data_IF_702858503508
#
_entry.id   IF_702858503508
#
_cell.length_a   1.000
_cell.length_b   1.000
_cell.length_c   1.000
_cell.angle_alpha   90.00
_cell.angle_beta   90.00
_cell.angle_gamma   90.00
#
_symmetry.space_group_name_H-M   'P 1'
#
loop_
_entity.id
_entity.type
_entity.pdbx_description
1 polymer ?
2 non-polymer ?
3 non-polymer ?
4 non-polymer ?
5 water ?
#
# COMPACT_ATOMS: atom_id res chain seq x y z
N UNK A 4 -16.27 -16.10 -0.77
CA UNK A 4 -17.54 -15.41 -0.34
C UNK A 4 -17.23 -14.40 0.77
N UNK A 5 -17.95 -13.29 0.74
CA UNK A 5 -17.76 -12.21 1.69
C UNK A 5 -17.86 -12.60 3.17
N UNK A 6 -19.01 -13.10 3.58
CA UNK A 6 -19.23 -13.47 4.97
C UNK A 6 -18.23 -14.46 5.56
N UNK A 7 -17.72 -15.37 4.74
CA UNK A 7 -16.78 -16.37 5.23
C UNK A 7 -15.32 -15.91 5.33
N UNK A 8 -14.94 -14.95 4.51
CA UNK A 8 -13.55 -14.48 4.51
C UNK A 8 -13.26 -13.35 5.50
N UNK A 9 -12.02 -13.33 5.99
CA UNK A 9 -11.59 -12.29 6.92
C UNK A 9 -10.83 -11.19 6.18
N UNK A 10 -10.35 -11.53 4.98
CA UNK A 10 -9.61 -10.57 4.15
C UNK A 10 -10.39 -10.30 2.87
N UNK A 11 -10.72 -9.03 2.65
CA UNK A 11 -11.48 -8.62 1.47
C UNK A 11 -10.59 -7.78 0.56
N UNK A 12 -10.26 -8.35 -0.59
CA UNK A 12 -9.41 -7.72 -1.59
C UNK A 12 -10.25 -7.05 -2.67
N UNK A 13 -9.97 -5.78 -2.95
CA UNK A 13 -10.72 -5.08 -3.98
C UNK A 13 -9.81 -4.10 -4.70
N UNK A 14 -10.13 -3.83 -5.96
CA UNK A 14 -9.33 -2.92 -6.74
C UNK A 14 -9.95 -1.55 -6.86
N UNK A 15 -9.10 -0.55 -7.05
CA UNK A 15 -9.52 0.83 -7.21
C UNK A 15 -8.70 1.42 -8.35
N UNK A 16 -9.24 1.32 -9.56
CA UNK A 16 -8.55 1.83 -10.73
C UNK A 16 -8.76 3.33 -10.87
N UNK A 17 -8.04 4.08 -10.04
CA UNK A 17 -8.14 5.54 -10.04
C UNK A 17 -6.77 6.21 -10.08
N UNK A 18 -6.61 7.19 -10.95
CA UNK A 18 -5.37 7.96 -11.03
C UNK A 18 -5.69 9.41 -11.35
N UNK A 19 -6.87 9.84 -10.90
CA UNK A 19 -7.35 11.19 -11.13
C UNK A 19 -6.45 12.37 -10.80
N UNK A 20 -5.52 12.22 -9.85
CA UNK A 20 -4.65 13.35 -9.53
C UNK A 20 -3.26 13.23 -10.12
N UNK A 21 -3.07 12.27 -11.01
CA UNK A 21 -1.79 12.05 -11.68
C UNK A 21 -1.88 12.71 -13.05
N UNK A 22 -0.98 13.65 -13.32
CA UNK A 22 -1.01 14.39 -14.59
C UNK A 22 -0.15 13.86 -15.73
N UNK A 23 1.17 13.87 -15.56
CA UNK A 23 2.06 13.43 -16.62
C UNK A 23 2.21 11.93 -16.82
N UNK A 24 1.90 11.14 -15.80
CA UNK A 24 2.07 9.70 -15.90
C UNK A 24 0.84 8.87 -15.54
N UNK A 25 -0.27 9.07 -16.26
CA UNK A 25 -1.48 8.30 -15.94
C UNK A 25 -1.25 6.83 -16.26
N UNK A 26 -2.06 5.94 -15.67
CA UNK A 26 -1.90 4.53 -15.94
C UNK A 26 -2.10 3.63 -14.74
N UNK A 27 -1.98 4.19 -13.53
CA UNK A 27 -2.13 3.40 -12.31
C UNK A 27 -3.54 2.82 -12.23
N UNK A 28 -4.46 3.43 -12.98
CA UNK A 28 -5.85 3.00 -13.00
C UNK A 28 -6.01 1.56 -13.48
N UNK A 29 -5.02 1.06 -14.21
CA UNK A 29 -5.08 -0.29 -14.78
C UNK A 29 -4.44 -1.39 -13.96
N UNK A 30 -3.88 -1.04 -12.82
CA UNK A 30 -3.20 -1.99 -11.95
C UNK A 30 -3.95 -3.31 -11.67
N UNK A 31 -5.09 -3.22 -10.98
CA UNK A 31 -5.84 -4.42 -10.63
C UNK A 31 -6.35 -5.21 -11.82
N UNK A 32 -6.85 -4.53 -12.86
CA UNK A 32 -7.36 -5.23 -14.02
C UNK A 32 -6.21 -5.90 -14.79
N UNK A 33 -5.04 -5.27 -14.78
CA UNK A 33 -3.89 -5.86 -15.45
C UNK A 33 -3.44 -7.10 -14.67
N UNK A 35 -5.38 -8.90 -12.82
CA UNK A 35 -6.46 -9.89 -12.88
C UNK A 35 -6.25 -10.96 -13.94
N UNK A 36 -5.86 -10.54 -15.14
CA UNK A 36 -5.65 -11.51 -16.22
C UNK A 36 -4.31 -12.22 -16.08
N UNK A 37 -3.57 -11.88 -15.03
CA UNK A 37 -2.25 -12.44 -14.79
C UNK A 37 -2.25 -13.39 -13.58
N UNK A 38 -2.87 -12.94 -12.49
CA UNK A 38 -2.92 -13.71 -11.26
C UNK A 38 -3.34 -15.18 -11.48
N UNK A 39 -4.26 -15.40 -12.41
CA UNK A 39 -4.77 -16.73 -12.73
C UNK A 39 -3.73 -17.83 -12.77
N UNK A 40 -2.69 -17.63 -13.57
CA UNK A 40 -1.66 -18.64 -13.74
C UNK A 40 -0.52 -18.76 -12.75
N UNK A 41 -0.51 -17.94 -11.70
CA UNK A 41 0.56 -18.01 -10.72
C UNK A 41 0.27 -19.04 -9.64
N UNK A 42 1.33 -19.65 -9.11
CA UNK A 42 1.19 -20.65 -8.06
C UNK A 42 0.53 -20.06 -6.81
N UNK A 43 -0.32 -20.85 -6.16
CA UNK A 43 -1.00 -20.42 -4.95
C UNK A 43 -0.12 -20.71 -3.74
N UNK A 44 0.96 -21.47 -3.97
CA UNK A 44 1.88 -21.82 -2.89
C UNK A 44 3.10 -20.92 -2.89
N UNK A 45 3.50 -20.50 -1.70
CA UNK A 45 4.68 -19.66 -1.56
C UNK A 45 5.78 -20.45 -0.87
N UNK A 46 6.83 -20.83 -1.62
CA UNK A 46 7.94 -21.59 -1.04
C UNK A 46 8.74 -20.75 -0.04
N UNK A 47 8.74 -19.44 -0.24
CA UNK A 47 9.46 -18.52 0.65
C UNK A 47 8.79 -18.48 2.03
N UNK A 48 7.47 -18.46 2.06
CA UNK A 48 6.74 -18.39 3.32
C UNK A 48 6.20 -19.74 3.76
N UNK A 49 6.15 -20.69 2.84
CA UNK A 49 5.63 -22.03 3.11
C UNK A 49 4.17 -21.92 3.56
N UNK A 50 3.40 -21.16 2.78
CA UNK A 50 1.98 -20.95 3.03
C UNK A 50 1.28 -21.10 1.69
N UNK A 51 0.01 -21.46 1.70
CA UNK A 51 -0.73 -21.64 0.45
C UNK A 51 -2.07 -20.91 0.51
N UNK A 52 -2.34 -20.10 -0.51
CA UNK A 52 -3.60 -19.35 -0.56
C UNK A 52 -4.82 -20.24 -0.40
N UNK A 53 -4.70 -21.51 -0.78
CA UNK A 53 -5.80 -22.46 -0.69
C UNK A 53 -6.25 -22.83 0.72
N UNK A 54 -5.43 -22.54 1.72
CA UNK A 54 -5.80 -22.85 3.09
C UNK A 54 -6.57 -21.72 3.75
N UNK A 55 -6.91 -20.69 2.98
CA UNK A 55 -7.60 -19.56 3.59
C UNK A 55 -8.86 -19.08 2.88
N UNK A 56 -9.67 -18.34 3.63
CA UNK A 56 -10.89 -17.76 3.10
C UNK A 56 -10.58 -16.31 2.77
N UNK A 57 -10.41 -16.04 1.48
CA UNK A 57 -10.13 -14.71 1.00
C UNK A 57 -11.18 -14.35 -0.04
N UNK A 58 -11.75 -13.17 0.08
CA UNK A 58 -12.77 -12.73 -0.85
C UNK A 58 -12.21 -11.80 -1.91
N UNK A 59 -12.54 -12.09 -3.16
CA UNK A 59 -12.12 -11.27 -4.29
C UNK A 59 -13.34 -10.41 -4.62
N UNK A 60 -13.38 -9.20 -4.08
CA UNK A 60 -14.51 -8.32 -4.31
C UNK A 60 -14.48 -7.65 -5.69
N UNK A 61 -13.41 -7.87 -6.44
CA UNK A 61 -13.30 -7.26 -7.75
C UNK A 61 -12.99 -5.77 -7.66
N UNK A 62 -13.29 -5.04 -8.73
CA UNK A 62 -13.03 -3.62 -8.76
C UNK A 62 -14.21 -2.80 -8.26
N UNK A 63 -13.90 -1.75 -7.49
CA UNK A 63 -14.90 -0.87 -6.96
C UNK A 63 -15.38 0.04 -8.08
N UNK A 64 -16.69 0.16 -8.24
CA UNK A 64 -17.23 1.01 -9.27
C UNK A 64 -17.07 2.44 -8.78
N UNK A 65 -16.38 3.27 -9.55
CA UNK A 65 -16.18 4.65 -9.13
C UNK A 65 -16.63 5.66 -10.17
N UNK A 66 -17.06 6.82 -9.69
CA UNK A 66 -17.51 7.88 -10.58
C UNK A 66 -16.30 8.46 -11.31
N UNK A 67 -16.57 9.21 -12.36
CA UNK A 67 -15.51 9.82 -13.14
C UNK A 67 -15.64 11.34 -13.13
N UNK A 68 -14.49 12.03 -13.20
CA UNK A 68 -14.51 13.48 -13.23
C UNK A 68 -14.44 14.21 -11.89
N UNK A 69 -14.45 13.47 -10.79
CA UNK A 69 -14.38 14.13 -9.50
C UNK A 69 -13.60 13.33 -8.47
N UNK A 70 -12.40 13.82 -8.14
CA UNK A 70 -11.55 13.18 -7.15
C UNK A 70 -12.33 13.09 -5.84
N UNK A 71 -12.87 14.22 -5.41
CA UNK A 71 -13.66 14.31 -4.18
C UNK A 71 -14.69 13.18 -4.12
N UNK A 72 -15.40 12.95 -5.22
CA UNK A 72 -16.41 11.91 -5.29
C UNK A 72 -15.83 10.51 -5.18
N UNK A 73 -14.69 10.29 -5.83
CA UNK A 73 -14.02 8.99 -5.81
C UNK A 73 -13.56 8.63 -4.41
N UNK A 74 -12.99 9.60 -3.70
CA UNK A 74 -12.51 9.36 -2.35
C UNK A 74 -13.64 8.91 -1.42
N UNK A 75 -14.80 9.56 -1.53
CA UNK A 75 -15.95 9.20 -0.70
C UNK A 75 -16.39 7.77 -0.97
N UNK A 76 -16.33 7.37 -2.23
CA UNK A 76 -16.73 6.02 -2.63
C UNK A 76 -15.75 4.99 -2.07
N UNK A 77 -14.47 5.29 -2.09
CA UNK A 77 -13.46 4.36 -1.56
C UNK A 77 -13.72 4.24 -0.07
N UNK A 78 -13.96 5.38 0.57
CA UNK A 78 -14.23 5.42 2.00
C UNK A 78 -15.40 4.49 2.34
N UNK A 79 -16.48 4.62 1.58
CA UNK A 79 -17.66 3.80 1.79
C UNK A 79 -17.38 2.30 1.76
N UNK A 80 -16.71 1.85 0.69
CA UNK A 80 -16.40 0.43 0.54
C UNK A 80 -15.55 -0.07 1.70
N UNK A 81 -14.51 0.68 2.03
CA UNK A 81 -13.62 0.31 3.12
C UNK A 81 -14.38 0.24 4.44
N UNK A 82 -15.18 1.27 4.73
CA UNK A 82 -15.94 1.32 5.97
C UNK A 82 -16.81 0.08 6.20
N UNK A 83 -17.55 -0.32 5.17
CA UNK A 83 -18.38 -1.50 5.30
C UNK A 83 -17.54 -2.73 5.66
N UNK A 84 -16.36 -2.85 5.05
CA UNK A 84 -15.50 -3.99 5.35
C UNK A 84 -15.02 -3.92 6.80
N UNK A 85 -14.57 -2.74 7.21
CA UNK A 85 -14.11 -2.56 8.58
C UNK A 85 -15.25 -2.80 9.56
N UNK A 86 -16.42 -2.26 9.21
CA UNK A 86 -17.61 -2.40 10.04
C UNK A 86 -17.97 -3.87 10.26
N UNK A 87 -17.75 -4.68 9.24
CA UNK A 87 -18.06 -6.10 9.32
C UNK A 87 -16.93 -6.90 9.95
N UNK A 88 -16.02 -6.22 10.64
CA UNK A 88 -14.89 -6.87 11.29
C UNK A 88 -14.03 -7.69 10.34
N UNK A 89 -13.66 -7.09 9.22
CA UNK A 89 -12.83 -7.77 8.24
C UNK A 89 -11.72 -6.82 7.83
N UNK A 90 -10.67 -7.38 7.23
CA UNK A 90 -9.53 -6.59 6.80
C UNK A 90 -9.66 -6.17 5.35
N UNK A 91 -9.60 -4.85 5.09
CA UNK A 91 -9.70 -4.38 3.71
C UNK A 91 -8.31 -4.40 3.08
N UNK A 92 -8.20 -5.00 1.91
CA UNK A 92 -6.94 -5.05 1.19
C UNK A 92 -7.21 -4.43 -0.18
N UNK A 94 -6.13 -2.72 -3.78
CA UNK A 94 -5.14 -2.78 -4.86
C UNK A 94 -5.50 -1.56 -5.70
N UNK A 95 -4.88 -0.44 -5.42
CA UNK A 95 -5.25 0.74 -6.15
C UNK A 95 -4.38 1.19 -7.29
N UNK A 96 -4.70 2.39 -7.73
CA UNK A 96 -3.97 3.06 -8.77
C UNK A 96 -3.08 3.97 -7.96
N UNK A 97 -3.25 5.29 -8.09
CA UNK A 97 -2.41 6.22 -7.36
C UNK A 97 -2.51 6.10 -5.84
N UNK A 98 -1.49 6.63 -5.16
CA UNK A 98 -1.41 6.53 -3.71
C UNK A 98 -2.50 7.29 -2.94
N UNK A 99 -3.19 8.21 -3.60
CA UNK A 99 -4.22 8.97 -2.89
C UNK A 99 -5.35 8.08 -2.37
N UNK A 100 -5.62 6.96 -3.05
CA UNK A 100 -6.71 6.06 -2.62
C UNK A 100 -6.53 5.59 -1.18
N UNK A 101 -5.29 5.66 -0.70
CA UNK A 101 -4.96 5.26 0.66
C UNK A 101 -5.58 6.17 1.73
N UNK A 102 -5.76 7.46 1.41
CA UNK A 102 -6.31 8.40 2.38
C UNK A 102 -7.70 8.01 2.90
N UNK A 103 -8.68 7.87 1.99
CA UNK A 103 -10.03 7.49 2.45
C UNK A 103 -10.06 6.11 3.09
N UNK A 104 -9.25 5.20 2.56
CA UNK A 104 -9.19 3.84 3.08
C UNK A 104 -8.69 3.88 4.51
N UNK A 105 -7.61 4.62 4.72
CA UNK A 105 -7.02 4.76 6.04
C UNK A 105 -8.05 5.35 6.98
N UNK A 106 -8.74 6.39 6.53
CA UNK A 106 -9.74 7.03 7.37
C UNK A 106 -10.78 6.03 7.86
N UNK A 107 -11.30 5.22 6.95
CA UNK A 107 -12.31 4.23 7.30
C UNK A 107 -11.77 3.29 8.38
N UNK A 108 -10.48 2.95 8.28
CA UNK A 108 -9.87 2.06 9.26
C UNK A 108 -9.63 2.81 10.57
N UNK A 109 -9.13 4.03 10.47
CA UNK A 109 -8.85 4.85 11.65
C UNK A 109 -10.11 5.14 12.46
N UNK A 110 -11.25 5.18 11.79
CA UNK A 110 -12.54 5.43 12.45
C UNK A 110 -12.77 4.44 13.58
N UNK A 111 -12.39 3.18 13.35
CA UNK A 111 -12.56 2.15 14.36
C UNK A 111 -11.33 2.01 15.25
N UNK A 112 -10.15 2.04 14.64
CA UNK A 112 -8.89 1.88 15.38
C UNK A 112 -8.20 3.23 15.57
N UNK A 113 -8.69 4.01 16.53
CA UNK A 113 -8.16 5.33 16.81
C UNK A 113 -6.66 5.31 17.10
N UNK A 114 -6.21 4.29 17.81
CA UNK A 114 -4.79 4.17 18.16
C UNK A 114 -4.10 3.24 17.18
N UNK A 115 -3.92 3.69 15.95
CA UNK A 115 -3.29 2.87 14.93
C UNK A 115 -1.97 3.41 14.44
N UNK A 116 -1.09 2.53 13.98
CA UNK A 116 0.21 2.91 13.46
C UNK A 116 0.25 2.68 11.96
N UNK A 117 1.02 3.49 11.25
CA UNK A 117 1.12 3.38 9.81
C UNK A 117 2.51 2.97 9.33
N UNK A 118 2.57 1.90 8.55
CA UNK A 118 3.84 1.44 7.99
C UNK A 118 3.78 1.85 6.52
N UNK A 119 4.75 2.65 6.11
CA UNK A 119 4.81 3.20 4.76
C UNK A 119 6.07 2.86 3.94
N UNK A 120 5.89 2.15 2.84
CA UNK A 120 6.99 1.79 1.95
C UNK A 120 6.83 2.65 0.70
N UNK A 121 7.91 3.31 0.30
CA UNK A 121 7.81 4.22 -0.84
C UNK A 121 9.19 4.72 -1.25
N UNK A 122 9.29 5.21 -2.48
CA UNK A 122 10.54 5.77 -2.98
C UNK A 122 10.45 7.26 -2.66
N UNK A 123 9.22 7.74 -2.49
CA UNK A 123 8.95 9.14 -2.19
C UNK A 123 8.37 9.36 -0.79
N UNK A 124 8.68 10.52 -0.21
CA UNK A 124 8.20 10.88 1.12
C UNK A 124 6.69 11.09 1.15
N UNK A 125 6.16 11.73 0.11
CA UNK A 125 4.73 12.03 0.03
C UNK A 125 4.33 12.97 1.18
N UNK A 126 5.28 13.74 1.68
CA UNK A 126 5.01 14.65 2.78
C UNK A 126 4.70 16.09 2.39
N UNK A 127 4.84 16.44 1.12
CA UNK A 127 4.55 17.82 0.77
C UNK A 127 3.08 18.16 0.99
N UNK A 128 2.84 19.42 1.35
CA UNK A 128 1.50 19.92 1.64
C UNK A 128 0.59 19.92 0.40
N UNK A 129 1.16 20.28 -0.75
CA UNK A 129 0.40 20.31 -1.99
C UNK A 129 1.25 19.85 -3.16
N UNK A 130 0.56 19.50 -4.25
CA UNK A 130 1.21 19.09 -5.47
C UNK A 130 0.24 19.47 -6.59
N UNK A 131 0.75 20.20 -7.57
CA UNK A 131 -0.09 20.65 -8.68
C UNK A 131 -1.27 21.45 -8.11
N UNK A 132 -0.99 22.25 -7.09
CA UNK A 132 -1.97 23.10 -6.43
C UNK A 132 -3.10 22.40 -5.69
N UNK A 133 -2.96 21.10 -5.45
CA UNK A 133 -3.99 20.34 -4.74
C UNK A 133 -3.46 19.75 -3.44
N UNK A 134 -4.25 19.88 -2.38
CA UNK A 134 -3.87 19.34 -1.08
C UNK A 134 -4.02 17.82 -1.11
N UNK A 135 -4.93 17.35 -1.96
CA UNK A 135 -5.18 15.92 -2.07
C UNK A 135 -4.56 15.41 -3.37
N UNK A 136 -3.40 14.79 -3.23
CA UNK A 136 -2.66 14.25 -4.35
C UNK A 136 -1.93 12.99 -3.90
N UNK A 137 -1.43 12.21 -4.84
CA UNK A 137 -0.70 11.01 -4.49
C UNK A 137 0.59 11.39 -3.77
N UNK A 138 1.07 12.61 -4.04
CA UNK A 138 2.32 13.12 -3.45
C UNK A 138 2.19 13.79 -2.08
N UNK A 139 0.97 13.90 -1.57
CA UNK A 139 0.75 14.53 -0.28
C UNK A 139 0.03 13.59 0.67
N UNK A 140 -0.25 12.37 0.22
CA UNK A 140 -1.00 11.41 1.02
C UNK A 140 -0.51 11.20 2.47
N UNK A 141 0.79 11.07 2.67
CA UNK A 141 1.29 10.87 4.03
C UNK A 141 1.13 12.11 4.90
N UNK A 142 1.21 13.29 4.27
CA UNK A 142 1.04 14.53 5.02
C UNK A 142 -0.41 14.58 5.49
N UNK A 143 -1.32 14.18 4.60
CA UNK A 143 -2.74 14.16 4.95
C UNK A 143 -2.98 13.22 6.12
N UNK A 144 -2.32 12.06 6.07
CA UNK A 144 -2.47 11.08 7.14
C UNK A 144 -1.84 11.58 8.44
N UNK A 145 -0.72 12.30 8.33
CA UNK A 145 -0.09 12.83 9.53
C UNK A 145 -1.02 13.84 10.22
N UNK A 146 -1.80 14.57 9.41
CA UNK A 146 -2.74 15.54 9.97
C UNK A 146 -3.77 14.81 10.82
N UNK A 147 -3.93 13.52 10.57
CA UNK A 147 -4.90 12.73 11.33
C UNK A 147 -4.33 12.05 12.57
N UNK A 148 -3.13 11.46 12.46
CA UNK A 148 -2.53 10.75 13.59
C UNK A 148 -1.45 11.50 14.36
N UNK A 149 -0.80 12.46 13.72
CA UNK A 149 0.24 13.20 14.41
C UNK A 149 1.55 12.44 14.51
N UNK A 150 2.46 12.94 15.33
CA UNK A 150 3.78 12.34 15.49
C UNK A 150 3.82 10.96 16.14
N UNK A 151 4.93 10.26 15.93
CA UNK A 151 5.18 8.94 16.51
C UNK A 151 4.17 7.87 16.12
N UNK A 152 3.60 7.99 14.92
CA UNK A 152 2.63 6.99 14.47
C UNK A 152 2.98 6.49 13.07
N UNK A 153 3.69 7.32 12.31
CA UNK A 153 4.06 6.98 10.95
C UNK A 153 5.51 6.55 10.80
N UNK A 154 5.71 5.43 10.13
CA UNK A 154 7.04 4.86 9.89
C UNK A 154 7.23 4.65 8.40
N UNK A 155 8.22 5.31 7.83
CA UNK A 155 8.48 5.23 6.40
C UNK A 155 9.77 4.49 6.11
N UNK A 156 9.75 3.70 5.04
CA UNK A 156 10.91 2.89 4.66
C UNK A 156 11.23 2.94 3.17
N UNK A 157 12.52 2.97 2.86
CA UNK A 157 12.97 2.98 1.48
C UNK A 157 12.95 4.32 0.77
N UNK A 158 12.60 5.37 1.51
CA UNK A 158 12.53 6.72 0.94
C UNK A 158 13.85 7.19 0.34
N UNK A 159 13.79 7.71 -0.87
CA UNK A 159 15.00 8.18 -1.54
C UNK A 159 14.80 9.38 -2.47
N UNK A 160 13.63 10.00 -2.41
CA UNK A 160 13.33 11.15 -3.27
C UNK A 160 12.36 12.12 -2.61
N UNK A 161 12.65 13.42 -2.73
CA UNK A 161 11.79 14.43 -2.15
C UNK A 161 12.48 15.77 -1.95
N UNK A 162 11.71 16.80 -1.62
CA UNK A 162 12.27 18.12 -1.37
C UNK A 162 13.03 18.09 -0.04
N UNK A 163 13.93 19.03 0.17
CA UNK A 163 14.68 19.06 1.41
C UNK A 163 13.72 19.26 2.61
N UNK A 164 12.69 20.07 2.41
CA UNK A 164 11.72 20.34 3.48
C UNK A 164 11.00 19.07 3.93
N UNK A 165 10.58 18.25 2.96
CA UNK A 165 9.90 17.00 3.27
C UNK A 165 10.75 16.12 4.17
N UNK A 166 12.05 16.06 3.86
CA UNK A 166 12.96 15.25 4.67
C UNK A 166 13.17 15.86 6.06
N UNK A 167 13.32 17.17 6.13
CA UNK A 167 13.50 17.86 7.40
C UNK A 167 12.29 17.59 8.30
N UNK A 168 11.10 17.68 7.71
CA UNK A 168 9.85 17.44 8.42
C UNK A 168 9.94 16.15 9.22
N UNK A 169 10.57 15.13 8.63
CA UNK A 169 10.71 13.85 9.28
C UNK A 169 11.99 13.69 10.10
N UNK A 170 13.12 14.02 9.50
CA UNK A 170 14.41 13.87 10.16
C UNK A 170 14.76 14.89 11.24
N UNK A 171 14.44 16.16 10.98
CA UNK A 171 14.73 17.21 11.94
C UNK A 171 13.57 17.50 12.88
N UNK A 172 12.38 17.65 12.31
CA UNK A 172 11.19 17.93 13.09
C UNK A 172 10.58 16.67 13.71
N UNK A 173 11.09 15.51 13.29
CA UNK A 173 10.65 14.22 13.82
C UNK A 173 9.13 13.97 13.83
N UNK A 174 8.44 14.42 12.79
CA UNK A 174 7.00 14.22 12.72
C UNK A 174 6.66 12.78 12.30
N UNK A 175 7.64 12.08 11.74
CA UNK A 175 7.46 10.70 11.32
C UNK A 175 8.80 10.00 11.45
N UNK A 176 8.78 8.68 11.47
CA UNK A 176 10.02 7.92 11.52
C UNK A 176 10.30 7.61 10.06
N UNK A 178 13.26 5.80 7.32
CA UNK A 178 14.54 5.19 7.01
C UNK A 178 14.81 5.57 5.57
N UNK A 179 15.86 6.33 5.35
CA UNK A 179 16.20 6.79 4.01
C UNK A 179 17.10 5.83 3.26
N UNK A 180 16.78 5.62 1.99
CA UNK A 180 17.58 4.76 1.13
C UNK A 180 17.62 3.28 1.45
N UNK A 181 16.73 2.80 2.30
CA UNK A 181 16.73 1.38 2.63
C UNK A 181 15.57 0.93 3.48
N UNK A 182 15.54 -0.36 3.78
CA UNK A 182 14.47 -0.95 4.61
C UNK A 182 15.07 -1.86 5.69
N UNK A 183 16.37 -1.72 5.93
CA UNK A 183 17.08 -2.54 6.91
C UNK A 183 16.58 -2.47 8.34
N UNK A 184 16.00 -1.34 8.73
CA UNK A 184 15.50 -1.18 10.10
C UNK A 184 14.09 -1.71 10.31
N UNK A 185 13.47 -2.23 9.24
CA UNK A 185 12.10 -2.73 9.35
C UNK A 185 11.85 -3.75 10.46
N UNK A 186 12.73 -4.74 10.59
CA UNK A 186 12.56 -5.75 11.63
C UNK A 186 12.55 -5.12 13.02
N UNK A 187 13.44 -4.15 13.24
CA UNK A 187 13.49 -3.48 14.52
C UNK A 187 12.20 -2.72 14.80
N UNK A 188 11.70 -1.99 13.80
CA UNK A 188 10.47 -1.23 13.95
C UNK A 188 9.29 -2.13 14.23
N UNK A 189 9.19 -3.24 13.51
CA UNK A 189 8.09 -4.17 13.68
C UNK A 189 8.05 -4.78 15.08
N UNK A 190 9.21 -5.20 15.60
CA UNK A 190 9.26 -5.75 16.95
C UNK A 190 8.83 -4.69 17.97
N UNK A 192 6.72 -2.40 17.52
CA UNK A 192 5.28 -2.21 17.39
C UNK A 192 4.54 -3.47 17.81
N UNK A 193 5.20 -4.28 18.64
CA UNK A 193 4.63 -5.53 19.12
C UNK A 193 3.23 -5.34 19.70
N UNK A 194 2.28 -6.10 19.17
CA UNK A 194 0.90 -6.03 19.64
C UNK A 194 0.10 -4.82 19.24
N UNK A 195 0.64 -3.99 18.35
CA UNK A 195 -0.07 -2.80 17.91
C UNK A 195 -0.86 -3.00 16.62
N UNK A 196 -1.80 -2.09 16.38
CA UNK A 196 -2.64 -2.14 15.18
C UNK A 196 -1.97 -1.33 14.10
N UNK A 197 -1.83 -1.93 12.92
CA UNK A 197 -1.16 -1.29 11.81
C UNK A 197 -1.94 -1.18 10.50
N UNK A 198 -1.72 -0.06 9.81
CA UNK A 198 -2.30 0.11 8.49
C UNK A 198 -1.05 0.07 7.61
N UNK A 199 -0.97 -0.92 6.75
CA UNK A 199 0.18 -1.07 5.87
C UNK A 199 -0.08 -0.57 4.46
N UNK A 200 0.64 0.48 4.08
CA UNK A 200 0.50 1.05 2.74
C UNK A 200 1.82 0.90 1.99
N UNK A 201 1.78 0.14 0.91
CA UNK A 201 2.97 -0.11 0.11
C UNK A 201 2.91 0.51 -1.29
N UNK A 202 3.71 1.55 -1.50
CA UNK A 202 3.81 2.17 -2.82
C UNK A 202 4.84 1.27 -3.51
N UNK A 203 4.42 0.56 -4.55
CA UNK A 203 5.32 -0.36 -5.24
C UNK A 203 6.59 0.27 -5.83
N UNK A 204 6.62 1.60 -6.01
CA UNK A 204 7.84 2.18 -6.55
C UNK A 204 8.95 2.20 -5.50
N UNK A 205 8.72 1.57 -4.36
CA UNK A 205 9.75 1.50 -3.34
C UNK A 205 10.83 0.60 -3.94
N UNK A 206 10.40 -0.28 -4.86
CA UNK A 206 11.33 -1.18 -5.54
C UNK A 206 12.14 -0.34 -6.51
N UNK A 207 13.37 -0.76 -6.80
CA UNK A 207 14.22 -0.02 -7.72
C UNK A 207 13.52 0.18 -9.06
N UNK A 208 13.79 1.33 -9.68
CA UNK A 208 13.20 1.67 -10.97
C UNK A 208 13.46 0.65 -12.06
N UNK A 209 14.66 0.08 -12.11
CA UNK A 209 14.99 -0.91 -13.15
C UNK A 209 14.35 -2.26 -12.88
N UNK A 210 13.90 -2.47 -11.65
CA UNK A 210 13.25 -3.72 -11.26
C UNK A 210 11.75 -3.58 -11.49
N UNK A 211 11.19 -2.45 -11.10
CA UNK A 211 9.75 -2.19 -11.22
C UNK A 211 9.54 -0.87 -11.97
N UNK A 212 9.78 -0.87 -13.29
CA UNK A 212 9.61 0.35 -14.08
C UNK A 212 8.15 0.69 -14.41
N UNK A 213 7.27 -0.28 -14.21
CA UNK A 213 5.85 -0.07 -14.50
C UNK A 213 5.21 0.74 -13.41
N UNK A 214 5.67 1.98 -13.24
CA UNK A 214 5.15 2.86 -12.21
C UNK A 214 5.25 4.30 -12.69
N UNK A 215 4.49 5.20 -12.05
CA UNK A 215 4.47 6.59 -12.47
C UNK A 215 5.74 7.41 -12.34
N UNK A 216 6.43 7.28 -11.22
CA UNK A 216 7.64 8.06 -10.97
C UNK A 216 8.81 7.17 -10.53
N UNK A 217 9.40 6.42 -11.47
CA UNK A 217 10.52 5.52 -11.18
C UNK A 217 11.69 6.27 -10.53
N UNK A 218 12.28 5.67 -9.50
CA UNK A 218 13.40 6.28 -8.80
C UNK A 218 14.57 5.30 -8.64
N UNK A 219 15.70 5.58 -9.29
CA UNK A 219 16.86 4.69 -9.20
C UNK A 219 17.36 4.58 -7.76
N UNK A 220 17.99 3.47 -7.43
CA UNK A 220 18.51 3.29 -6.09
C UNK A 220 17.62 2.58 -5.08
N UNK A 221 16.61 1.84 -5.55
CA UNK A 221 15.74 1.14 -4.63
C UNK A 221 16.19 -0.30 -4.40
N UNK A 222 15.42 -1.05 -3.62
CA UNK A 222 15.75 -2.46 -3.35
C UNK A 222 15.20 -3.37 -4.44
N UNK A 223 15.83 -4.53 -4.61
CA UNK A 223 15.36 -5.49 -5.61
C UNK A 223 14.28 -6.33 -4.94
N UNK A 224 13.74 -7.31 -5.64
CA UNK A 224 12.69 -8.14 -5.06
C UNK A 224 13.16 -9.08 -3.96
N UNK A 225 14.34 -9.65 -4.10
CA UNK A 225 14.85 -10.59 -3.11
C UNK A 225 15.01 -9.90 -1.75
N UNK A 226 15.47 -8.66 -1.77
CA UNK A 226 15.63 -7.90 -0.54
C UNK A 226 14.26 -7.52 0.02
N UNK A 227 13.37 -7.07 -0.84
CA UNK A 227 12.04 -6.66 -0.42
C UNK A 227 11.20 -7.76 0.24
N UNK A 228 11.19 -8.94 -0.36
CA UNK A 228 10.37 -10.03 0.17
C UNK A 228 10.67 -10.35 1.63
N UNK A 229 11.83 -9.93 2.11
CA UNK A 229 12.20 -10.17 3.51
C UNK A 229 11.20 -9.55 4.47
N UNK A 230 10.53 -8.48 4.03
CA UNK A 230 9.56 -7.84 4.92
C UNK A 230 8.38 -8.78 5.17
N UNK A 231 8.13 -9.68 4.23
CA UNK A 231 7.02 -10.62 4.41
C UNK A 231 7.35 -11.60 5.52
N UNK A 232 8.61 -12.04 5.59
CA UNK A 232 9.04 -12.97 6.62
C UNK A 232 9.00 -12.27 7.97
N UNK A 233 9.47 -11.03 8.00
CA UNK A 233 9.51 -10.23 9.22
C UNK A 233 8.11 -10.00 9.78
N UNK A 234 7.15 -9.74 8.90
CA UNK A 234 5.79 -9.53 9.35
C UNK A 234 5.21 -10.86 9.84
N UNK A 235 5.48 -11.93 9.10
CA UNK A 235 4.98 -13.24 9.47
C UNK A 235 5.45 -13.69 10.86
N UNK A 236 6.70 -13.40 11.18
CA UNK A 236 7.24 -13.79 12.48
C UNK A 236 7.02 -12.77 13.58
N UNK A 237 6.39 -11.64 13.26
CA UNK A 237 6.16 -10.61 14.26
C UNK A 237 4.80 -10.74 14.93
N UNK A 238 4.51 -9.79 15.81
CA UNK A 238 3.24 -9.77 16.50
C UNK A 238 2.48 -8.47 16.25
N UNK A 239 2.50 -8.01 15.00
CA UNK A 239 1.78 -6.79 14.67
C UNK A 239 0.44 -7.19 14.09
N UNK A 240 -0.57 -6.35 14.28
CA UNK A 240 -1.90 -6.65 13.78
C UNK A 240 -2.27 -5.72 12.61
N UNK A 241 -2.26 -6.27 11.41
CA UNK A 241 -2.60 -5.48 10.23
C UNK A 241 -4.11 -5.48 10.09
N UNK A 242 -4.72 -4.30 10.27
CA UNK A 242 -6.17 -4.17 10.18
C UNK A 242 -6.61 -3.52 8.88
N UNK A 243 -5.63 -3.21 8.05
CA UNK A 243 -5.89 -2.58 6.76
C UNK A 243 -4.62 -2.62 5.94
N UNK A 244 -4.75 -2.81 4.62
CA UNK A 244 -3.58 -2.88 3.77
C UNK A 244 -3.86 -2.48 2.33
N UNK A 245 -2.80 -2.09 1.62
CA UNK A 245 -2.92 -1.73 0.21
C UNK A 245 -1.56 -1.67 -0.49
N UNK A 246 -1.58 -1.86 -1.81
CA UNK A 246 -0.38 -1.77 -2.62
C UNK A 246 -0.82 -0.81 -3.73
N UNK A 247 0.05 0.12 -4.10
CA UNK A 247 -0.35 1.11 -5.09
C UNK A 247 0.75 1.52 -6.05
N UNK A 248 0.34 2.31 -7.05
CA UNK A 248 1.23 2.87 -8.06
C UNK A 248 1.75 1.94 -9.16
N UNK A 249 1.16 0.75 -9.28
CA UNK A 249 1.54 -0.13 -10.37
C UNK A 249 0.90 0.49 -11.60
N UNK A 250 1.72 0.85 -12.58
CA UNK A 250 1.23 1.45 -13.82
C UNK A 250 1.83 0.56 -14.91
N UNK A 251 1.10 -0.52 -15.26
CA UNK A 251 1.38 -1.58 -16.24
C UNK A 251 2.06 -1.20 -17.55
N UNK A 252 1.38 -0.41 -18.36
CA UNK A 252 1.90 -0.03 -19.66
C UNK A 252 3.31 0.54 -19.69
N UNK A 253 3.78 1.12 -18.59
CA UNK A 253 5.13 1.69 -18.60
C UNK A 253 6.22 0.63 -18.57
N UNK A 254 5.84 -0.62 -18.28
CA UNK A 254 6.81 -1.72 -18.27
C UNK A 254 6.38 -2.64 -19.40
N UNK A 255 6.95 -2.41 -20.57
CA UNK A 255 6.64 -3.20 -21.75
C UNK A 255 6.94 -4.69 -21.61
N UNK A 256 7.81 -5.05 -20.66
CA UNK A 256 8.13 -6.47 -20.48
C UNK A 256 7.01 -7.16 -19.73
N UNK A 257 6.22 -6.37 -19.00
CA UNK A 257 5.12 -6.92 -18.24
C UNK A 257 5.53 -7.46 -16.87
N UNK A 258 6.82 -7.49 -16.59
CA UNK A 258 7.29 -8.02 -15.30
C UNK A 258 6.77 -7.28 -14.07
N UNK A 259 6.57 -5.97 -14.18
CA UNK A 259 6.04 -5.19 -13.06
C UNK A 259 4.71 -5.73 -12.56
N UNK A 260 3.88 -6.21 -13.49
CA UNK A 260 2.59 -6.76 -13.14
C UNK A 260 2.77 -8.07 -12.37
N UNK A 261 3.72 -8.87 -12.84
CA UNK A 261 4.00 -10.15 -12.20
C UNK A 261 4.48 -9.91 -10.79
N UNK A 262 5.34 -8.90 -10.62
CA UNK A 262 5.86 -8.56 -9.31
C UNK A 262 4.72 -8.16 -8.36
N UNK A 263 3.79 -7.34 -8.87
CA UNK A 263 2.66 -6.90 -8.07
C UNK A 263 1.81 -8.10 -7.66
N UNK A 264 1.65 -9.04 -8.58
CA UNK A 264 0.84 -10.23 -8.33
C UNK A 264 1.46 -11.05 -7.21
N UNK A 265 2.78 -11.23 -7.27
CA UNK A 265 3.46 -12.02 -6.25
C UNK A 265 3.40 -11.31 -4.91
N UNK A 266 3.58 -9.99 -4.92
CA UNK A 266 3.52 -9.24 -3.67
C UNK A 266 2.11 -9.36 -3.09
N UNK A 267 1.12 -9.29 -3.95
CA UNK A 267 -0.27 -9.42 -3.50
C UNK A 267 -0.44 -10.77 -2.80
N UNK A 268 0.06 -11.83 -3.42
CA UNK A 268 -0.07 -13.16 -2.84
C UNK A 268 0.58 -13.28 -1.47
N UNK A 269 1.85 -12.92 -1.37
CA UNK A 269 2.57 -13.02 -0.10
C UNK A 269 1.87 -12.24 1.02
N UNK A 270 1.38 -11.05 0.70
CA UNK A 270 0.69 -10.24 1.70
C UNK A 270 -0.61 -10.88 2.15
N UNK A 271 -1.37 -11.44 1.22
CA UNK A 271 -2.61 -12.11 1.58
C UNK A 271 -2.28 -13.27 2.51
N UNK A 272 -1.27 -14.05 2.14
CA UNK A 272 -0.85 -15.18 2.95
C UNK A 272 -0.50 -14.73 4.36
N UNK A 273 0.40 -13.75 4.45
CA UNK A 273 0.84 -13.21 5.73
C UNK A 273 -0.31 -12.75 6.62
N UNK A 274 -1.21 -11.95 6.06
CA UNK A 274 -2.34 -11.44 6.83
C UNK A 274 -3.33 -12.55 7.16
N UNK A 275 -3.66 -13.37 6.16
CA UNK A 275 -4.60 -14.47 6.36
C UNK A 275 -4.14 -15.44 7.43
N UNK A 276 -2.84 -15.70 7.48
CA UNK A 276 -2.32 -16.62 8.47
C UNK A 276 -2.45 -16.09 9.89
N UNK A 277 -2.22 -14.79 10.07
CA UNK A 277 -2.32 -14.19 11.39
C UNK A 277 -3.75 -14.24 11.91
N UNK A 278 -4.70 -13.92 11.05
CA UNK A 278 -6.11 -13.95 11.41
C UNK A 278 -6.45 -15.42 11.69
N UNK A 279 -5.67 -16.32 11.09
CA UNK A 279 -5.84 -17.75 11.25
C UNK A 279 -7.12 -18.28 10.63
#
# INVERSE_FOLDING_TARGET
XSLNYEESNLIVFGVGFDGTTSNRPGARFASSSXRKEFYGLETYSPFLDLDLEDYNICDYGDLEISVGSTEQVLKEIYQETYKIVRDSKVPFXIGGEHLVTLPAFKAVHEKYNDIYVIHFDAHTDLREEYNNSKNSHATVIKRIWDIVGDNKIFQFGIRSGTKEEFKFATEEKHTYXEIGGIDTFENIVNXLNGKNIYLTIDLDVLDASVFPGTGTPEPGGVNYREFQEIFKIIKNSNINIVGCDIVELSPDYDTTGVSTVIACKILRELCLIISDKIKEGHHHHHH
#
